data_IF_236291421540
#
_entry.id   IF_236291421540
#
_cell.length_a   1.000
_cell.length_b   1.000
_cell.length_c   1.000
_cell.angle_alpha   90.00
_cell.angle_beta   90.00
_cell.angle_gamma   90.00
#
_symmetry.space_group_name_H-M   'P 1'
#
loop_
_entity.id
_entity.type
_entity.pdbx_description
1 polymer ?
#
# COMPACT_ATOMS: atom_id res chain seq x y z
N UNK A 1 -0.56 -8.69 21.95
CA UNK A 1 -2.17 -7.26 22.28
C UNK A 1 -1.79 -6.13 21.97
N UNK A 2 -2.60 -5.46 21.47
CA UNK A 2 -2.09 -3.43 20.87
C UNK A 2 -2.45 -3.06 22.10
N UNK A 3 -1.25 -2.00 21.68
CA UNK A 3 -0.95 -0.76 22.77
C UNK A 3 -2.05 -0.25 22.94
N UNK A 4 -2.37 0.36 24.43
CA UNK A 4 -3.22 1.27 24.88
C UNK A 4 -2.81 2.76 24.69
N UNK A 5 -3.46 3.90 23.97
CA UNK A 5 -4.68 3.42 23.18
C UNK A 5 -4.48 2.70 22.13
N UNK A 6 -5.71 1.94 21.92
CA UNK A 6 -5.62 0.77 20.59
C UNK A 6 -5.55 1.90 19.20
N UNK A 7 -4.86 1.47 18.89
CA UNK A 7 -4.02 2.06 17.23
C UNK A 7 -4.06 0.60 16.14
N UNK A 8 -4.26 1.52 14.89
CA UNK A 8 -3.44 0.14 14.09
C UNK A 8 -2.04 0.02 14.09
N UNK A 9 -1.75 -1.35 14.12
CA UNK A 9 -0.41 -1.47 14.09
C UNK A 9 0.26 -1.44 12.93
N UNK A 10 -0.29 -2.17 11.93
CA UNK A 10 -0.18 -2.24 10.64
C UNK A 10 -1.41 -2.69 9.44
N UNK A 11 -1.01 -2.42 8.16
CA UNK A 11 -1.70 -2.58 7.18
C UNK A 11 -1.37 -3.39 6.41
N UNK A 12 -1.49 -4.39 5.85
CA UNK A 12 -1.35 -5.39 4.56
C UNK A 12 -2.41 -5.24 3.45
N UNK A 13 -1.82 -5.01 2.03
CA UNK A 13 -2.94 -4.91 1.11
C UNK A 13 -1.94 -5.70 0.16
N UNK A 14 -3.29 -5.84 -0.96
CA UNK A 14 -2.55 -6.90 -1.64
C UNK A 14 -3.63 -6.44 -3.24
N UNK A 15 -2.62 -5.93 -4.23
CA UNK A 15 -3.35 -5.40 -5.13
C UNK A 15 -3.15 -6.61 -6.18
N UNK A 16 -4.50 -6.78 -6.78
CA UNK A 16 -4.04 -7.84 -8.14
C UNK A 16 -4.34 -7.21 -9.35
N UNK A 17 -3.87 -6.79 -10.12
CA UNK A 17 -3.56 -6.04 -11.49
C UNK A 17 -3.56 -7.00 -12.75
N UNK A 18 -4.93 -7.27 -13.02
CA UNK A 18 -5.08 -8.32 -14.29
C UNK A 18 -5.13 -7.67 -15.72
N UNK A 19 -3.98 -7.17 -15.70
CA UNK A 19 -3.78 -6.16 -17.18
C UNK A 19 -2.02 -6.42 -17.29
N UNK A 20 -1.66 -6.77 -18.46
CA UNK A 20 -0.49 -6.59 -19.03
C UNK A 20 -0.09 -5.11 -19.29
N UNK A 21 1.44 -4.57 -18.97
CA UNK A 21 1.18 -3.54 -18.99
C UNK A 21 3.10 -3.05 -18.79
N UNK A 22 3.27 -2.15 -19.90
CA UNK A 22 4.47 -2.02 -19.61
C UNK A 22 5.44 -1.66 -18.36
N UNK A 23 6.60 -1.62 -17.99
CA UNK A 23 7.51 -1.44 -16.98
C UNK A 23 6.65 0.26 -17.11
N UNK A 24 7.18 1.41 -17.07
CA UNK A 24 6.80 2.65 -16.91
C UNK A 24 5.08 2.62 -16.41
N UNK A 25 4.15 2.01 -17.00
CA UNK A 25 2.91 1.65 -16.77
C UNK A 25 2.93 1.30 -14.91
N UNK A 26 3.75 0.28 -15.23
CA UNK A 26 3.48 -0.86 -13.61
C UNK A 26 4.04 1.08 -12.92
N UNK A 27 5.29 1.16 -13.30
CA UNK A 27 5.84 1.65 -12.15
C UNK A 27 4.90 2.89 -11.51
N UNK A 28 4.42 3.91 -12.92
CA UNK A 28 3.31 5.03 -12.19
C UNK A 28 1.98 4.47 -11.48
N UNK A 29 1.49 3.20 -11.51
CA UNK A 29 0.79 2.55 -10.66
C UNK A 29 1.02 2.00 -9.26
N UNK A 30 2.47 1.83 -9.13
CA UNK A 30 3.09 1.45 -7.66
C UNK A 30 3.20 2.99 -7.03
N UNK A 31 3.64 3.69 -7.85
CA UNK A 31 3.91 5.22 -7.30
C UNK A 31 2.31 5.82 -6.30
N UNK A 32 1.83 5.24 -7.16
CA UNK A 32 0.14 5.83 -7.05
C UNK A 32 -0.56 5.08 -6.40
N UNK A 33 -0.32 4.15 -5.93
CA UNK A 33 -0.30 3.32 -4.84
C UNK A 33 0.27 3.73 -3.44
N UNK A 34 1.63 4.09 -3.49
CA UNK A 34 2.26 4.24 -2.46
C UNK A 34 2.23 5.74 -2.03
N UNK A 35 2.10 6.70 -2.80
CA UNK A 35 1.74 7.89 -2.56
C UNK A 35 0.24 8.94 -2.31
N UNK A 36 -0.47 7.87 -2.25
CA UNK A 36 -1.99 8.28 -1.97
C UNK A 36 -2.50 8.94 -0.71
N UNK A 37 -3.59 10.27 -0.86
CA UNK A 37 -3.46 11.01 -0.33
C UNK A 37 -3.63 10.07 1.81
N UNK A 38 -4.53 9.23 1.81
CA UNK A 38 -4.87 8.16 2.66
C UNK A 38 -3.24 7.99 3.67
N UNK A 39 -2.37 7.66 2.71
CA UNK A 39 -0.76 6.90 3.07
C UNK A 39 -0.15 8.52 4.04
N UNK A 40 -0.52 9.44 3.27
CA UNK A 40 0.07 10.62 3.74
C UNK A 40 -0.77 11.23 5.44
N UNK A 41 -1.92 10.30 5.51
CA UNK A 41 -2.76 10.77 6.44
C UNK A 41 -2.62 10.00 7.97
N UNK A 42 -2.08 8.64 7.36
CA UNK A 42 -1.54 7.53 8.86
C UNK A 42 -0.60 8.01 9.26
N UNK A 43 -0.68 7.75 10.79
CA UNK A 43 0.61 7.59 11.85
C UNK A 43 1.79 7.25 11.11
N UNK A 44 3.18 7.75 11.49
CA UNK A 44 4.88 6.98 11.11
C UNK A 44 4.84 5.68 11.83
N UNK A 45 4.19 5.55 12.64
CA UNK A 45 4.13 4.45 13.41
C UNK A 45 3.20 2.95 13.16
N UNK A 46 2.54 3.26 11.82
CA UNK A 46 1.86 2.04 11.35
C UNK A 46 3.01 1.31 10.22
N UNK A 47 2.93 0.46 10.13
CA UNK A 47 3.67 -0.98 9.54
C UNK A 47 2.70 -0.67 7.98
N UNK A 48 3.31 -0.41 6.78
CA UNK A 48 2.30 -0.83 5.59
C UNK A 48 3.47 -1.88 4.55
N UNK A 49 2.34 -2.76 4.32
CA UNK A 49 3.03 -4.23 3.02
C UNK A 49 2.21 -3.98 2.37
N UNK A 50 2.37 -3.44 1.00
CA UNK A 50 1.74 -3.51 -0.12
C UNK A 50 2.55 -4.32 -1.32
N UNK A 51 1.53 -5.33 -1.94
CA UNK A 51 2.14 -6.26 -2.92
C UNK A 51 1.33 -6.22 -4.02
N UNK A 52 1.99 -6.30 -5.30
CA UNK A 52 1.49 -6.35 -6.89
C UNK A 52 1.36 -7.17 -6.84
N UNK A 53 0.56 -8.21 -7.27
CA UNK A 53 0.33 -9.31 -8.53
C UNK A 53 -0.21 -8.86 -9.95
N UNK A 54 0.76 -9.24 -10.51
CA UNK A 54 0.25 -9.23 -12.10
C UNK A 54 -0.08 -9.98 -12.59
N UNK A 55 -0.40 -10.24 -13.72
CA UNK A 55 -1.00 -10.87 -14.41
C UNK A 55 -1.19 -10.45 -15.89
#
# INVERSE_FOLDING_TARGET
MGSVPRRIAQVIIVINIPISTDEKTKNILKKAALTCPVDKSLSDSVIREVKFIWG
#
